data_IF_218192999430
#
_entry.id   IF_218192999430
#
_cell.length_a   1.000
_cell.length_b   1.000
_cell.length_c   1.000
_cell.angle_alpha   90.00
_cell.angle_beta   90.00
_cell.angle_gamma   90.00
#
_symmetry.space_group_name_H-M   'P 1'
#
loop_
_entity.id
_entity.type
_entity.pdbx_description
1 polymer ?
#
# COMPACT_ATOMS: atom_id res chain seq x y z
N UNK A 1 7.05 1.85 6.16
CA UNK A 1 7.65 1.40 7.69
C UNK A 1 8.43 2.64 7.61
N UNK A 2 8.78 2.86 9.10
CA UNK A 2 9.99 3.50 9.38
C UNK A 2 11.53 3.06 9.08
N UNK A 3 12.59 3.59 9.45
CA UNK A 3 13.67 2.82 9.13
C UNK A 3 13.70 2.39 10.75
N UNK A 4 12.76 3.09 11.81
CA UNK A 4 12.80 2.75 13.43
C UNK A 4 12.70 1.71 13.40
N UNK A 5 11.37 1.38 12.96
CA UNK A 5 10.84 -0.18 13.18
C UNK A 5 11.51 -1.29 12.57
N UNK A 6 12.02 -1.49 11.54
CA UNK A 6 13.07 -2.57 11.24
C UNK A 6 14.10 -2.48 11.75
N UNK A 7 14.82 -1.26 12.72
CA UNK A 7 15.74 -2.02 13.57
C UNK A 7 15.54 -1.96 15.14
N UNK A 8 14.27 -1.66 15.37
CA UNK A 8 13.51 -2.16 16.26
C UNK A 8 13.67 -3.71 16.61
N UNK A 9 12.93 -3.87 15.45
CA UNK A 9 12.60 -5.31 15.08
C UNK A 9 14.05 -6.71 15.26
N UNK A 10 15.18 -5.54 14.68
CA UNK A 10 16.64 -6.38 13.98
C UNK A 10 17.00 -6.96 15.71
N UNK A 11 16.31 -5.27 16.67
CA UNK A 11 17.05 -5.78 18.07
C UNK A 11 15.92 -6.60 19.16
N UNK A 12 15.17 -7.01 18.54
CA UNK A 12 14.14 -7.76 19.40
C UNK A 12 14.29 -9.20 18.91
N UNK A 13 15.23 -10.16 19.95
CA UNK A 13 15.00 -11.47 19.68
C UNK A 13 13.63 -12.44 19.32
N UNK A 14 12.56 -11.66 18.89
CA UNK A 14 11.01 -12.37 18.83
C UNK A 14 10.75 -12.65 17.14
N UNK A 15 10.55 -13.37 16.91
CA UNK A 15 9.64 -14.10 15.93
C UNK A 15 8.67 -12.77 15.12
N UNK A 16 9.16 -12.58 13.98
CA UNK A 16 7.94 -11.04 12.84
C UNK A 16 7.72 -12.37 11.52
N UNK A 17 6.72 -11.99 11.22
CA UNK A 17 6.52 -11.80 9.85
C UNK A 17 5.72 -9.99 9.48
N UNK A 18 6.89 -9.55 8.58
CA UNK A 18 5.95 -8.07 8.53
C UNK A 18 5.78 -8.03 6.78
N UNK A 19 5.21 -7.26 6.51
CA UNK A 19 4.74 -6.57 5.28
C UNK A 19 5.86 -5.50 5.06
N UNK A 20 6.78 -5.34 3.76
CA UNK A 20 7.51 -4.74 2.98
C UNK A 20 7.18 -3.57 2.00
N UNK A 21 6.51 -2.06 2.11
CA UNK A 21 6.12 -1.45 1.38
C UNK A 21 7.31 -0.69 0.66
N UNK A 22 6.86 -0.42 -0.75
CA UNK A 22 7.99 0.35 -1.06
C UNK A 22 8.62 1.46 -1.28
N UNK A 23 8.61 2.28 0.11
CA UNK A 23 9.08 3.37 1.01
C UNK A 23 10.50 2.98 0.92
N UNK A 24 11.52 1.27 0.73
CA UNK A 24 12.12 0.72 1.07
C UNK A 24 12.65 0.57 -0.48
N UNK A 25 12.94 1.41 -1.31
CA UNK A 25 13.78 1.31 -2.34
C UNK A 25 14.77 -0.36 -2.68
N UNK A 26 15.44 -0.54 -1.78
CA UNK A 26 16.55 -1.45 -2.49
C UNK A 26 16.76 -3.02 -1.86
N UNK A 27 15.84 -2.81 -0.61
CA UNK A 27 15.08 -3.59 -0.07
C UNK A 27 14.13 -4.46 -0.64
N UNK A 28 12.89 -3.72 -1.20
CA UNK A 28 11.86 -4.30 -2.02
C UNK A 28 12.35 -4.82 -3.51
N UNK A 29 13.11 -3.54 -3.92
CA UNK A 29 14.22 -4.47 -5.57
C UNK A 29 14.47 -5.62 -5.57
N UNK A 30 15.60 -5.48 -4.10
CA UNK A 30 16.26 -7.17 -3.93
C UNK A 30 14.96 -8.53 -3.57
N UNK A 31 14.56 -8.14 -2.76
CA UNK A 31 13.05 -9.04 -2.76
C UNK A 31 12.08 -9.75 -3.96
N UNK A 32 12.21 -8.46 -4.90
CA UNK A 32 11.45 -8.61 -6.29
C UNK A 32 13.18 -9.35 -7.58
N UNK A 33 13.77 -9.34 -6.82
CA UNK A 33 15.03 -10.02 -7.79
C UNK A 33 14.80 -11.48 -7.01
N UNK A 34 15.43 -12.09 -5.94
CA UNK A 34 15.31 -12.91 -5.41
C UNK A 34 14.07 -13.79 -5.55
N UNK A 35 12.64 -13.35 -5.46
CA UNK A 35 11.53 -13.61 -5.94
C UNK A 35 11.40 -14.37 -7.58
N UNK A 36 11.98 -13.48 -8.33
CA UNK A 36 11.97 -13.84 -9.72
C UNK A 36 13.01 -14.59 -10.51
N UNK A 37 14.22 -14.79 -9.27
CA UNK A 37 15.88 -15.65 -10.14
C UNK A 37 15.55 -16.51 -9.30
N UNK A 38 14.83 -17.26 -8.39
CA UNK A 38 15.05 -18.36 -7.85
C UNK A 38 13.89 -18.88 -7.39
N UNK A 39 13.35 -20.35 -7.39
CA UNK A 39 12.53 -21.38 -7.32
C UNK A 39 12.18 -20.85 -6.06
N UNK A 40 11.01 -20.71 -5.63
CA UNK A 40 10.25 -21.21 -3.85
C UNK A 40 10.46 -22.25 -3.35
N UNK A 41 11.04 -22.22 -2.09
CA UNK A 41 11.09 -23.76 -1.42
C UNK A 41 9.53 -24.06 -1.08
N UNK A 42 8.81 -23.32 -0.96
CA UNK A 42 7.23 -23.79 -0.54
C UNK A 42 6.47 -22.66 -1.43
N UNK A 43 5.22 -23.63 -1.94
CA UNK A 43 4.28 -23.26 -2.47
C UNK A 43 2.64 -23.34 -2.31
N UNK A 44 1.75 -22.27 -1.86
CA UNK A 44 0.61 -22.32 -1.73
C UNK A 44 -0.24 -21.75 -2.31
N UNK A 45 -1.56 -22.04 -2.33
CA UNK A 45 -2.47 -21.52 -3.89
C UNK A 45 -3.59 -21.67 -2.77
N UNK A 46 -4.62 -20.29 -2.31
CA UNK A 46 -6.07 -20.65 -1.95
C UNK A 46 -6.88 -19.94 -3.14
N UNK A 47 -7.91 -20.91 -3.23
CA UNK A 47 -9.31 -20.04 -3.99
C UNK A 47 -10.61 -20.09 -3.38
N UNK A 48 -11.05 -19.08 -4.02
CA UNK A 48 -12.40 -18.96 -3.18
C UNK A 48 -13.30 -18.26 -4.22
N UNK A 49 -14.11 -19.37 -4.20
CA UNK A 49 -15.75 -18.87 -5.46
C UNK A 49 -17.07 -18.61 -4.54
N UNK A 50 -16.28 -18.37 -3.44
CA UNK A 50 -18.19 -18.01 -3.11
C UNK A 50 -18.95 -16.54 -3.32
N UNK A 51 -20.22 -16.65 -3.36
CA UNK A 51 -20.80 -15.22 -3.55
C UNK A 51 -21.29 -14.35 -4.78
N UNK A 52 -20.46 -15.17 -5.67
CA UNK A 52 -20.70 -14.91 -7.02
C UNK A 52 -19.05 -14.00 -7.44
N UNK A 53 -17.72 -13.97 -6.31
CA UNK A 53 -16.60 -13.50 -6.15
C UNK A 53 -15.14 -14.85 -6.52
N UNK A 54 -15.10 -14.70 -7.27
CA UNK A 54 -13.29 -15.54 -7.71
C UNK A 54 -12.54 -14.97 -7.31
N UNK A 55 -11.87 -15.15 -5.89
CA UNK A 55 -10.17 -14.64 -5.25
C UNK A 55 -9.54 -15.52 -5.52
N UNK A 56 -8.78 -15.77 -6.05
CA UNK A 56 -7.16 -16.27 -5.95
C UNK A 56 -5.65 -15.69 -4.78
N UNK A 57 -5.27 -16.42 -4.47
CA UNK A 57 -3.90 -15.92 -2.95
C UNK A 57 -3.13 -16.97 -3.52
N UNK A 58 -2.42 -16.58 -4.05
CA UNK A 58 -0.86 -17.23 -4.30
C UNK A 58 0.17 -16.79 -3.43
N UNK A 59 0.41 -17.74 -2.27
CA UNK A 59 1.44 -17.43 -1.69
C UNK A 59 2.78 -18.19 -1.93
N UNK A 60 4.29 -17.60 -2.33
CA UNK A 60 5.32 -18.30 -2.02
C UNK A 60 6.35 -17.76 -1.21
N UNK A 61 7.32 -19.15 -1.00
CA UNK A 61 8.29 -18.73 0.18
C UNK A 61 9.57 -18.89 -0.39
N UNK A 62 10.50 -17.98 0.00
CA UNK A 62 11.78 -18.10 -0.43
C UNK A 62 12.91 -17.86 0.49
N UNK A 63 13.73 -18.81 0.30
CA UNK A 63 14.51 -19.22 1.40
C UNK A 63 15.76 -17.85 0.85
N UNK A 64 15.82 -16.95 2.54
CA UNK A 64 17.20 -15.96 2.42
C UNK A 64 18.37 -16.59 2.78
N UNK A 65 19.45 -16.37 1.66
CA UNK A 65 20.97 -16.47 2.16
C UNK A 65 21.54 -15.46 2.95
N UNK A 66 22.67 -15.69 3.78
CA UNK A 66 23.17 -14.72 4.92
C UNK A 66 23.26 -13.36 4.14
N UNK A 67 24.20 -13.57 3.02
CA UNK A 67 24.47 -12.50 2.18
C UNK A 67 23.46 -11.52 1.72
N UNK A 68 22.19 -11.89 1.85
CA UNK A 68 20.91 -11.23 1.42
C UNK A 68 20.18 -10.52 2.74
N UNK A 69 20.59 -10.83 3.70
CA UNK A 69 19.71 -9.95 5.08
C UNK A 69 19.95 -8.67 5.49
N UNK A 70 21.02 -7.82 4.42
CA UNK A 70 21.21 -6.17 4.86
C UNK A 70 20.63 -5.76 6.03
N UNK A 71 21.52 -6.59 7.40
CA UNK A 71 21.36 -5.98 8.74
C UNK A 71 19.60 -6.43 9.64
N UNK A 72 19.17 -7.38 8.48
CA UNK A 72 18.22 -8.11 9.54
C UNK A 72 18.86 -9.42 9.60
N UNK A 73 19.99 -9.33 11.38
CA UNK A 73 20.35 -10.35 11.64
C UNK A 73 19.78 -11.78 11.21
N UNK A 74 18.32 -11.75 11.56
CA UNK A 74 17.44 -13.15 11.90
C UNK A 74 16.48 -12.98 10.93
N UNK A 75 16.65 -12.23 9.88
CA UNK A 75 15.87 -12.76 8.48
C UNK A 75 16.31 -14.35 7.43
N UNK A 76 15.06 -15.04 7.66
CA UNK A 76 15.06 -16.27 6.81
C UNK A 76 14.61 -16.84 5.96
N UNK A 77 13.22 -15.66 5.38
CA UNK A 77 12.14 -16.09 4.53
C UNK A 77 12.04 -14.92 4.14
N UNK A 78 11.68 -14.64 3.02
CA UNK A 78 11.01 -13.83 2.02
C UNK A 78 9.85 -14.48 1.47
N UNK A 79 8.69 -13.92 1.34
CA UNK A 79 6.93 -14.44 1.19
C UNK A 79 6.92 -13.63 0.00
N UNK A 80 6.05 -13.91 -1.10
CA UNK A 80 5.75 -13.40 -1.77
C UNK A 80 3.96 -13.44 -1.74
N UNK A 81 3.09 -12.48 -2.05
CA UNK A 81 1.47 -13.11 -2.01
C UNK A 81 1.13 -12.26 -3.22
N UNK A 82 0.15 -13.02 -3.98
CA UNK A 82 -0.13 -12.63 -5.55
C UNK A 82 -1.63 -12.70 -5.32
N UNK A 83 -2.40 -11.90 -5.58
CA UNK A 83 -4.47 -12.08 -5.24
C UNK A 83 -4.33 -11.09 -6.46
N UNK A 84 -5.32 -12.30 -6.88
CA UNK A 84 -5.94 -12.06 -8.09
C UNK A 84 -7.56 -12.25 -7.92
N UNK A 85 -8.64 -11.30 -8.52
CA UNK A 85 -9.36 -11.98 -8.57
C UNK A 85 -10.79 -10.78 -9.02
N UNK A 86 -11.89 -10.74 -9.26
CA UNK A 86 -12.64 -9.93 -9.92
C UNK A 86 -13.77 -9.09 -8.66
N UNK A 87 -14.28 -8.56 -9.12
CA UNK A 87 -15.38 -7.40 -8.56
C UNK A 87 -16.35 -7.07 -9.24
N UNK A 88 -17.39 -7.37 -9.66
CA UNK A 88 -18.27 -7.61 -10.84
C UNK A 88 -17.38 -7.50 -12.35
N UNK A 89 -17.51 -6.65 -12.96
CA UNK A 89 -16.49 -6.44 -14.56
C UNK A 89 -15.09 -6.40 -14.32
N UNK A 90 -14.38 -5.73 -13.28
CA UNK A 90 -12.98 -5.42 -12.86
C UNK A 90 -12.34 -6.42 -12.22
N UNK A 91 -11.66 -6.78 -13.09
CA UNK A 91 -10.64 -7.60 -12.11
C UNK A 91 -9.26 -7.03 -11.57
N UNK A 92 -8.97 -7.45 -10.34
CA UNK A 92 -7.87 -7.18 -9.68
C UNK A 92 -6.53 -8.06 -9.79
N UNK A 93 -5.55 -7.29 -9.90
CA UNK A 93 -4.31 -8.25 -9.04
C UNK A 93 -3.54 -7.25 -8.55
N UNK A 94 -2.73 -7.56 -7.46
CA UNK A 94 -1.93 -7.35 -6.37
C UNK A 94 -0.80 -8.29 -6.23
N UNK A 95 0.30 -7.56 -5.95
CA UNK A 95 1.52 -8.39 -5.10
C UNK A 95 1.96 -7.98 -3.83
N UNK A 96 2.18 -8.74 -3.10
CA UNK A 96 2.73 -8.13 -1.68
C UNK A 96 4.04 -8.73 -1.48
N UNK A 97 4.83 -8.23 -0.77
CA UNK A 97 6.07 -9.15 -0.56
C UNK A 97 6.54 -8.85 1.41
N UNK A 98 6.70 -10.07 1.69
CA UNK A 98 6.84 -10.12 3.31
C UNK A 98 7.97 -10.19 3.66
N UNK A 99 8.82 -9.90 4.83
CA UNK A 99 9.97 -11.02 5.15
C UNK A 99 9.60 -11.54 6.60
N UNK A 100 10.21 -12.61 7.20
CA UNK A 100 9.82 -13.33 8.24
C UNK A 100 11.49 -14.13 8.68
N UNK A 101 11.54 -14.11 10.25
CA UNK A 101 12.06 -14.72 10.86
C UNK A 101 11.76 -16.26 10.99
N UNK A 102 10.42 -16.64 10.97
CA UNK A 102 10.10 -17.68 11.11
C UNK A 102 10.84 -18.33 9.76
N UNK A 103 10.98 -20.09 9.82
CA UNK A 103 11.24 -21.06 8.90
C UNK A 103 9.84 -21.89 8.82
N UNK A 104 9.08 -21.37 8.07
CA UNK A 104 8.00 -22.28 8.19
C UNK A 104 6.74 -22.13 6.72
N UNK A 105 5.85 -23.10 6.38
CA UNK A 105 5.31 -23.39 4.88
C UNK A 105 4.62 -22.25 4.39
N UNK A 106 4.23 -22.15 3.04
CA UNK A 106 3.33 -21.09 2.60
C UNK A 106 1.71 -21.23 2.81
N UNK A 107 1.78 -22.73 3.46
CA UNK A 107 0.04 -22.30 3.81
C UNK A 107 -0.08 -21.91 5.45
N UNK A 108 1.33 -22.05 6.40
CA UNK A 108 1.34 -21.78 7.62
C UNK A 108 1.16 -19.64 7.06
N UNK A 109 2.30 -19.59 6.28
CA UNK A 109 2.24 -18.02 6.64
C UNK A 109 0.98 -17.47 5.77
N UNK A 110 -0.11 -18.26 4.98
CA UNK A 110 -1.02 -17.87 4.65
C UNK A 110 -2.15 -17.57 5.63
N UNK A 111 -1.80 -18.50 6.61
CA UNK A 111 -2.94 -18.50 7.63
C UNK A 111 -2.23 -17.47 8.58
N UNK A 112 -1.05 -17.07 9.06
CA UNK A 112 -0.48 -15.96 9.63
C UNK A 112 -0.87 -14.43 9.30
N UNK A 113 -0.85 -14.46 7.51
CA UNK A 113 -1.04 -13.21 7.03
C UNK A 113 -2.74 -12.69 6.84
N UNK A 114 -3.47 -14.35 6.58
CA UNK A 114 -4.92 -13.94 6.64
C UNK A 114 -5.45 -13.08 7.89
N UNK A 115 -4.63 -13.96 8.84
CA UNK A 115 -4.84 -13.70 10.76
C UNK A 115 -4.43 -12.18 10.66
N UNK A 116 -3.47 -11.76 10.64
CA UNK A 116 -3.13 -10.33 10.41
C UNK A 116 -4.60 -9.61 9.61
N UNK A 117 -4.76 -9.78 8.81
CA UNK A 117 -5.77 -8.85 7.68
C UNK A 117 -7.26 -9.13 8.33
N UNK A 118 -7.54 -9.93 8.89
CA UNK A 118 -8.70 -10.26 9.94
C UNK A 118 -8.33 -8.74 11.02
N UNK A 119 -7.64 -8.99 11.76
CA UNK A 119 -7.22 -7.81 12.64
C UNK A 119 -7.33 -6.49 12.46
N UNK A 120 -6.63 -6.10 10.97
CA UNK A 120 -6.06 -4.89 10.90
C UNK A 120 -7.82 -4.35 10.23
N UNK A 121 -8.64 -5.41 9.75
CA UNK A 121 -10.05 -4.98 8.64
C UNK A 121 -10.70 -4.85 10.31
N UNK A 122 -10.75 -5.49 11.44
CA UNK A 122 -11.62 -5.42 12.46
C UNK A 122 -11.30 -3.79 13.24
N UNK A 123 -9.72 -3.40 12.91
CA UNK A 123 -9.41 -2.13 13.55
C UNK A 123 -10.08 -1.21 12.58
N UNK A 124 -9.66 -0.65 11.57
CA UNK A 124 -10.16 -0.38 10.46
C UNK A 124 -11.90 -0.34 10.97
N UNK A 125 -12.54 -1.42 10.91
CA UNK A 125 -14.26 -1.06 11.09
C UNK A 125 -14.36 -0.65 12.15
N UNK A 126 -13.56 -0.55 13.50
CA UNK A 126 -13.65 -0.05 14.72
C UNK A 126 -13.22 1.42 14.61
N UNK A 127 -12.02 1.88 13.76
CA UNK A 127 -11.62 2.96 13.36
C UNK A 127 -13.18 3.76 12.79
N UNK A 128 -12.92 3.30 11.53
CA UNK A 128 -13.93 3.77 10.83
C UNK A 128 -15.66 3.84 11.62
N UNK A 129 -16.49 3.65 12.37
CA UNK A 129 -16.96 3.58 13.38
C UNK A 129 -16.80 4.33 14.52
N UNK A 130 -15.74 4.30 14.67
CA UNK A 130 -16.04 5.16 16.35
C UNK A 130 -14.87 6.10 15.90
N UNK A 131 -14.51 6.49 15.14
CA UNK A 131 -13.76 7.87 14.65
C UNK A 131 -15.04 8.74 13.82
N UNK A 132 -15.79 8.30 13.75
CA UNK A 132 -16.92 9.20 12.10
C UNK A 132 -16.31 9.89 11.51
N UNK A 133 -14.76 9.44 10.36
CA UNK A 133 -13.85 10.68 9.75
C UNK A 133 -14.35 10.46 8.73
N UNK A 134 -15.81 9.92 8.31
CA UNK A 134 -16.84 9.67 7.10
C UNK A 134 -17.96 10.76 7.52
N UNK A 135 -17.66 11.62 8.77
CA UNK A 135 -18.70 12.53 8.77
C UNK A 135 -17.92 13.97 8.92
N UNK A 136 -16.41 14.49 8.82
CA UNK A 136 -16.13 15.77 8.98
C UNK A 136 -16.11 15.66 7.33
N UNK A 137 -17.63 16.27 6.64
CA UNK A 137 -18.10 17.07 5.70
C UNK A 137 -17.21 18.40 6.64
N UNK A 138 -16.08 18.69 6.48
CA UNK A 138 -15.94 20.01 6.86
C UNK A 138 -16.55 20.60 5.82
N UNK A 139 -17.73 21.57 5.68
CA UNK A 139 -18.27 22.53 4.70
C UNK A 139 -16.48 23.77 4.53
N UNK A 140 -16.49 23.94 3.63
CA UNK A 140 -15.40 25.07 2.93
C UNK A 140 -16.75 25.96 3.62
N UNK A 141 -15.67 27.12 4.31
CA UNK A 141 -16.56 28.26 4.66
C UNK A 141 -16.98 28.59 3.33
N UNK A 142 -18.46 28.40 3.37
CA UNK A 142 -19.02 29.02 2.16
C UNK A 142 -18.31 30.47 1.74
N UNK A 143 -17.51 31.13 1.17
CA UNK A 143 -16.72 32.59 0.93
C UNK A 143 -18.13 33.15 0.50
N UNK A 144 -18.50 33.97 1.30
CA UNK A 144 -19.34 35.14 1.36
C UNK A 144 -19.83 35.41 -0.11
N UNK A 145 -21.30 35.68 -0.25
CA UNK A 145 -21.54 36.46 -2.25
C UNK A 145 -20.42 37.55 -2.26
N UNK A 146 -19.77 37.92 -1.57
CA UNK A 146 -19.48 39.17 -1.17
C UNK A 146 -18.09 39.16 -2.17
N UNK A 147 -17.33 38.25 -1.34
CA UNK A 147 -15.84 37.58 -1.59
C UNK A 147 -16.18 36.51 -2.96
N UNK A 148 -17.22 36.01 -3.41
CA UNK A 148 -16.78 35.64 -4.68
C UNK A 148 -17.12 36.55 -5.80
N UNK A 149 -17.45 37.85 -5.44
CA UNK A 149 -18.25 38.86 -6.35
C UNK A 149 -16.79 39.90 -6.50
N UNK A 150 -15.74 39.93 -5.39
CA UNK A 150 -15.15 40.48 -5.72
C UNK A 150 -13.76 39.95 -6.44
N UNK A 151 -13.76 38.45 -5.99
CA UNK A 151 -12.75 37.82 -7.23
C UNK A 151 -13.15 37.79 -8.61
N UNK A 152 -14.26 37.78 -8.97
CA UNK A 152 -14.75 37.61 -10.16
C UNK A 152 -14.00 38.90 -11.05
N UNK A 153 -14.78 39.94 -10.18
CA UNK A 153 -14.55 41.15 -10.50
C UNK A 153 -12.85 41.42 -10.75
N UNK A 154 -11.94 41.15 -9.87
CA UNK A 154 -10.67 41.39 -9.98
C UNK A 154 -9.78 40.44 -11.05
N UNK A 155 -10.88 39.30 -11.35
CA UNK A 155 -10.17 38.27 -12.64
C UNK A 155 -10.32 38.93 -13.85
N UNK A 156 -11.67 39.88 -13.91
CA UNK A 156 -12.02 40.45 -14.95
C UNK A 156 -11.16 42.20 -15.33
N UNK A 157 -11.04 42.20 -14.44
CA UNK A 157 -10.31 43.62 -14.58
C UNK A 157 -8.98 43.69 -15.40
N UNK A 158 -8.10 42.15 -14.86
CA UNK A 158 -6.93 41.60 -15.05
C UNK A 158 -7.00 41.10 -16.21
N UNK A 159 -7.83 40.57 -16.91
CA UNK A 159 -8.22 39.99 -18.72
C UNK A 159 -7.65 41.32 -19.61
N UNK A 160 -8.86 42.64 -19.07
CA UNK A 160 -9.31 43.20 -19.94
C UNK A 160 -8.32 44.20 -19.90
N UNK A 161 -6.86 44.16 -18.65
CA UNK A 161 -5.83 44.89 -19.05
C UNK A 161 -4.59 44.36 -19.83
N UNK A 162 -4.86 42.77 -19.76
CA UNK A 162 -3.89 42.06 -21.04
C UNK A 162 -4.00 42.11 -22.49
N UNK A 163 -5.57 42.12 -22.60
CA UNK A 163 -6.03 42.24 -24.04
C UNK A 163 -5.76 43.29 -24.37
N UNK A 164 -5.94 44.27 -24.00
CA UNK A 164 -5.36 46.21 -23.93
C UNK A 164 -3.82 45.69 -24.19
N UNK A 165 -3.40 44.98 -23.95
CA UNK A 165 -1.63 45.41 -23.99
C UNK A 165 -1.47 44.06 -25.29
N UNK A 166 -2.17 43.31 -25.57
CA UNK A 166 -1.91 42.53 -26.41
C UNK A 166 -2.16 43.33 -28.11
N UNK A 167 -3.65 44.25 -27.92
CA UNK A 167 -3.88 45.53 -28.50
C UNK A 167 -2.84 46.17 -29.38
N UNK A 168 -1.84 46.78 -28.15
CA UNK A 168 -0.71 47.56 -28.22
C UNK A 168 0.56 46.74 -29.10
N UNK A 169 0.66 45.88 -29.16
CA UNK A 169 2.03 45.44 -29.15
C UNK A 169 1.38 44.54 -30.60
N UNK A 170 0.47 44.89 -31.60
CA UNK A 170 0.23 44.33 -32.90
C UNK A 170 -0.19 45.75 -33.77
N UNK A 171 0.53 46.68 -33.63
CA UNK A 171 0.54 47.72 -34.16
C UNK A 171 2.11 48.23 -34.96
#
# INVERSE_FOLDING_TARGET
>A
MSEKTISLIAKTKNDYVITVKGNHKNLYQRIQDLSNSSKPESCFLEQDNSHGRKISRKIEVFKVRKNERQGFENLRRVIKVERKGSRGDKTYEETAYYISSLTESAQVFAKIIRGHWKIENQLHWVKDVIFEEDKTHIPHPKLSQREITERKNQSEHKNKHKERKKAFEKQ
#
